data_IF_374450415325
#
_entry.id   IF_374450415325
#
_cell.length_a   1.000
_cell.length_b   1.000
_cell.length_c   1.000
_cell.angle_alpha   90.00
_cell.angle_beta   90.00
_cell.angle_gamma   90.00
#
_symmetry.space_group_name_H-M   'P 1'
#
loop_
_entity.id
_entity.type
_entity.pdbx_description
1 polymer ?
#
# COMPACT_ATOMS: atom_id res chain seq x y z
N UNK A 1 -2.02 33.64 44.44
CA UNK A 1 -2.58 32.02 44.17
C UNK A 1 -4.46 31.90 44.22
N UNK A 2 -4.90 31.27 44.12
CA UNK A 2 -4.95 29.90 43.51
C UNK A 2 -4.98 30.04 41.66
N UNK A 3 -4.41 28.68 41.31
CA UNK A 3 -4.18 27.72 40.36
C UNK A 3 -5.44 26.84 40.51
N UNK A 4 -6.13 26.37 39.58
CA UNK A 4 -6.89 25.67 38.88
C UNK A 4 -5.86 24.53 37.72
N UNK A 5 -5.88 23.08 37.65
CA UNK A 5 -5.14 22.21 36.29
C UNK A 5 -6.46 21.49 36.26
N UNK A 6 -5.46 20.65 34.95
CA UNK A 6 -6.00 19.25 34.12
C UNK A 6 -6.49 19.94 33.01
N UNK A 7 -5.84 19.41 32.13
CA UNK A 7 -6.31 19.17 30.53
C UNK A 7 -5.39 17.67 30.32
N UNK A 8 -5.33 16.43 31.26
CA UNK A 8 -5.41 15.09 30.66
C UNK A 8 -6.08 15.02 29.44
N UNK A 9 -5.28 14.10 28.20
CA UNK A 9 -5.63 13.97 27.16
C UNK A 9 -5.02 14.05 25.65
N UNK A 10 -4.25 12.85 25.67
CA UNK A 10 -3.54 12.51 24.68
C UNK A 10 -2.49 11.70 24.93
N UNK A 11 -3.32 10.19 25.45
CA UNK A 11 -2.27 9.23 24.51
C UNK A 11 -1.85 9.17 23.53
N UNK A 12 -0.96 9.76 23.44
CA UNK A 12 0.18 9.61 22.06
C UNK A 12 0.24 8.37 21.76
N UNK A 13 -0.32 7.72 20.86
CA UNK A 13 -0.47 6.15 20.62
C UNK A 13 0.88 6.00 20.39
N UNK A 14 1.22 5.05 21.45
CA UNK A 14 2.47 4.35 21.85
C UNK A 14 3.12 3.86 20.37
N UNK A 15 4.23 4.68 19.90
CA UNK A 15 4.68 4.09 18.69
C UNK A 15 4.82 3.01 18.80
N UNK A 16 4.25 2.15 17.47
CA UNK A 16 4.45 0.93 17.52
C UNK A 16 5.97 0.49 17.27
N UNK A 17 6.67 -0.71 16.58
CA UNK A 17 8.07 -0.24 16.37
C UNK A 17 7.79 -0.65 14.77
N UNK A 18 6.84 0.13 14.07
CA UNK A 18 6.69 0.52 12.82
C UNK A 18 7.00 1.92 12.20
N UNK A 19 7.75 1.93 11.14
CA UNK A 19 8.21 3.21 10.52
C UNK A 19 6.96 3.85 9.77
N UNK A 20 6.50 4.51 9.71
CA UNK A 20 5.70 5.45 8.81
C UNK A 20 6.26 5.78 7.71
N UNK A 21 5.38 5.47 6.33
CA UNK A 21 5.71 5.66 5.11
C UNK A 21 4.40 5.64 4.37
N UNK A 22 4.54 5.97 3.25
CA UNK A 22 3.61 6.55 1.87
C UNK A 22 3.60 5.32 0.76
N UNK A 23 2.07 4.78 0.78
CA UNK A 23 1.55 3.78 -0.03
C UNK A 23 0.72 4.92 -0.86
N UNK A 24 1.12 4.71 -2.13
CA UNK A 24 -0.26 4.87 -3.43
C UNK A 24 -0.61 3.90 -4.05
N UNK A 25 -2.14 3.29 -4.06
CA UNK A 25 -2.56 2.31 -5.09
C UNK A 25 -3.20 2.89 -5.92
N UNK A 26 -2.49 2.32 -7.09
CA UNK A 26 -3.38 3.53 -8.52
C UNK A 26 -3.66 2.00 -9.43
N UNK A 27 -4.31 2.65 -10.74
CA UNK A 27 -4.68 2.01 -11.53
C UNK A 27 -5.48 2.15 -12.68
N UNK A 28 -5.84 2.04 -13.63
CA UNK A 28 -6.83 1.89 -14.72
C UNK A 28 -8.00 1.41 -13.96
N UNK A 29 -9.40 1.73 -14.18
CA UNK A 29 -10.44 1.26 -13.56
C UNK A 29 -10.63 -0.16 -14.13
N UNK A 30 -10.31 -0.93 -15.25
CA UNK A 30 -10.05 -2.37 -15.41
C UNK A 30 -9.01 -2.90 -15.75
N UNK A 31 -8.09 -1.91 -15.14
CA UNK A 31 -6.60 -2.58 -15.43
C UNK A 31 -6.38 -3.29 -13.76
N UNK A 32 -5.10 -3.80 -13.71
CA UNK A 32 -4.77 -4.53 -12.32
C UNK A 32 -4.20 -2.95 -11.45
N UNK A 33 -4.24 -3.62 -10.03
CA UNK A 33 -3.52 -2.11 -9.37
C UNK A 33 -2.42 -2.31 -9.24
N UNK A 34 -1.31 -1.36 -9.32
CA UNK A 34 0.05 -1.15 -8.54
C UNK A 34 0.12 -0.68 -7.45
N UNK A 35 0.76 -1.09 -6.30
CA UNK A 35 0.99 -0.41 -4.80
C UNK A 35 2.60 0.07 -5.16
N UNK A 36 2.63 0.96 -5.18
CA UNK A 36 3.71 1.64 -4.80
C UNK A 36 4.09 2.39 -3.36
N UNK A 37 5.35 2.23 -2.66
CA UNK A 37 5.52 2.40 -1.31
C UNK A 37 7.10 3.69 -1.60
N UNK A 38 6.46 4.17 -1.22
CA UNK A 38 7.83 5.60 -0.69
C UNK A 38 8.14 5.80 0.39
N UNK A 39 8.98 6.25 1.13
CA UNK A 39 9.57 6.75 2.41
C UNK A 39 8.81 7.72 2.72
N UNK A 40 8.90 9.08 2.19
CA UNK A 40 8.07 10.32 2.02
C UNK A 40 7.09 10.63 0.79
N UNK A 41 6.30 10.92 0.54
CA UNK A 41 5.92 11.02 -0.77
C UNK A 41 5.98 12.14 -1.94
N UNK A 42 7.58 12.55 -1.66
CA UNK A 42 8.50 13.30 -2.09
C UNK A 42 9.59 12.55 -3.05
N UNK A 43 9.81 11.22 -2.18
CA UNK A 43 10.82 10.07 -2.78
C UNK A 43 9.90 9.52 -3.93
N UNK A 44 11.42 8.93 -4.77
CA UNK A 44 11.18 8.26 -5.75
C UNK A 44 10.32 6.73 -5.30
N UNK A 45 9.44 5.79 -5.70
CA UNK A 45 9.12 4.76 -4.86
C UNK A 45 10.23 3.73 -4.99
N UNK A 46 10.64 3.01 -3.53
CA UNK A 46 11.37 1.92 -3.15
C UNK A 46 10.99 0.73 -3.85
N UNK A 47 9.52 0.56 -4.26
CA UNK A 47 9.06 -0.86 -4.42
C UNK A 47 7.94 -0.47 -5.54
N UNK A 48 7.69 -1.41 -5.89
CA UNK A 48 6.51 -1.40 -6.98
C UNK A 48 5.81 -2.61 -7.33
N UNK A 49 4.77 -2.71 -6.69
CA UNK A 49 4.23 -4.53 -6.18
C UNK A 49 2.74 -4.15 -7.73
N UNK A 50 3.05 -5.28 -8.45
CA UNK A 50 1.55 -5.24 -9.32
C UNK A 50 0.99 -6.67 -8.89
N UNK A 51 -0.58 -6.06 -8.40
CA UNK A 51 -1.16 -6.88 -7.68
C UNK A 51 -1.94 -7.69 -9.00
N UNK A 52 -2.54 -9.17 -8.84
CA UNK A 52 -3.55 -9.83 -9.84
C UNK A 52 -4.88 -9.11 -9.90
N UNK A 53 -5.42 -8.14 -8.67
CA UNK A 53 -6.73 -7.29 -8.74
C UNK A 53 -6.91 -6.51 -9.91
N UNK A 54 -7.62 -6.38 -9.83
CA UNK A 54 -8.70 -5.42 -10.92
C UNK A 54 -8.77 -4.06 -9.60
N UNK A 55 -8.52 -2.40 -10.40
CA UNK A 55 -8.86 -1.44 -9.66
C UNK A 55 -10.28 -1.24 -9.05
N UNK A 56 -11.09 -2.14 -10.28
CA UNK A 56 -12.35 -1.76 -9.71
C UNK A 56 -13.04 -2.62 -8.44
N UNK A 57 -12.62 -3.52 -8.93
CA UNK A 57 -12.88 -5.07 -7.58
C UNK A 57 -12.13 -4.24 -6.47
N UNK A 58 -10.99 -3.50 -5.93
CA UNK A 58 -10.54 -3.01 -5.11
C UNK A 58 -11.12 -2.02 -4.25
N UNK A 59 -11.46 -1.32 -4.96
CA UNK A 59 -12.24 -0.14 -4.64
C UNK A 59 -13.80 -0.45 -3.98
N UNK A 60 -14.40 -1.75 -4.70
CA UNK A 60 -15.55 -2.27 -4.41
C UNK A 60 -15.42 -2.76 -3.00
N UNK A 61 -14.30 -3.97 -2.66
CA UNK A 61 -14.29 -4.44 -1.75
C UNK A 61 -13.88 -3.35 -0.28
N UNK A 62 -13.28 -1.95 -0.74
CA UNK A 62 -12.73 -1.03 0.09
C UNK A 62 -14.26 -0.39 0.80
N UNK A 63 -15.14 -0.21 -0.42
CA UNK A 63 -16.72 0.46 -0.27
C UNK A 63 -17.18 -0.80 0.86
N UNK A 64 -16.86 -2.15 0.45
CA UNK A 64 -17.64 -3.22 1.33
C UNK A 64 -16.95 -3.09 2.79
N UNK A 65 -15.90 -2.37 3.56
CA UNK A 65 -15.13 -2.84 4.58
C UNK A 65 -14.04 -3.09 4.72
N UNK A 66 -13.73 -3.24 5.52
CA UNK A 66 -12.31 -3.84 5.52
C UNK A 66 -11.37 -4.70 4.76
N UNK A 67 -10.06 -4.36 3.90
CA UNK A 67 -9.71 -5.57 3.01
C UNK A 67 -8.32 -5.49 3.20
N UNK A 68 -7.87 -7.04 3.18
CA UNK A 68 -6.63 -7.71 3.62
C UNK A 68 -6.13 -8.15 2.78
N UNK A 69 -5.16 -7.88 2.33
CA UNK A 69 -4.22 -8.55 1.10
C UNK A 69 -2.93 -9.27 1.81
N UNK A 70 -3.07 -10.37 1.63
CA UNK A 70 -1.69 -11.33 2.14
C UNK A 70 -1.08 -11.74 0.63
N UNK A 71 0.28 -11.38 0.58
CA UNK A 71 1.52 -11.94 -0.41
C UNK A 71 2.51 -12.94 0.34
N UNK A 72 1.79 -14.10 0.01
CA UNK A 72 2.54 -15.16 0.18
C UNK A 72 4.02 -15.59 -0.91
N UNK A 73 5.22 -16.00 -0.16
CA UNK A 73 5.92 -16.59 -1.17
C UNK A 73 6.47 -17.83 -0.61
N UNK A 74 6.79 -18.66 -1.19
CA UNK A 74 7.62 -20.18 -0.34
C UNK A 74 9.13 -20.06 0.00
N UNK A 75 9.86 -20.27 1.16
CA UNK A 75 10.82 -20.55 0.95
C UNK A 75 11.45 -21.21 0.63
N UNK A 76 12.54 -20.27 -0.28
CA UNK A 76 13.65 -21.05 -1.06
C UNK A 76 14.76 -22.36 -0.60
N UNK A 77 15.21 -23.55 -0.78
CA UNK A 77 15.72 -24.53 -0.01
C UNK A 77 16.89 -24.18 0.08
N UNK A 78 17.60 -22.75 -0.46
CA UNK A 78 18.41 -22.38 -0.27
C UNK A 78 18.91 -22.19 1.38
N UNK A 79 19.68 -22.50 2.28
CA UNK A 79 19.84 -22.29 3.78
C UNK A 79 20.57 -21.29 4.09
N UNK A 80 21.64 -20.41 2.77
CA UNK A 80 22.31 -19.25 2.70
C UNK A 80 21.30 -18.15 2.01
N UNK A 81 19.95 -18.17 1.97
CA UNK A 81 18.87 -17.01 0.99
C UNK A 81 19.01 -15.87 2.25
N UNK A 82 19.59 -15.01 1.93
CA UNK A 82 19.58 -13.81 2.78
C UNK A 82 18.76 -12.97 2.44
N UNK A 83 17.74 -12.81 1.76
CA UNK A 83 16.69 -12.35 0.75
C UNK A 83 15.66 -11.89 1.77
N UNK A 84 15.61 -10.93 1.59
CA UNK A 84 14.60 -9.86 2.54
C UNK A 84 12.83 -10.29 1.90
N UNK A 85 11.89 -10.44 2.64
CA UNK A 85 10.26 -10.48 2.45
C UNK A 85 10.41 -9.27 0.70
N UNK A 86 10.85 -7.94 1.05
CA UNK A 86 10.51 -7.10 0.22
C UNK A 86 10.90 -6.89 -1.15
N UNK A 87 12.24 -7.88 -1.06
CA UNK A 87 13.20 -7.94 -1.89
C UNK A 87 12.70 -9.32 -3.16
N UNK A 88 11.69 -9.95 -2.42
CA UNK A 88 11.12 -11.36 -3.43
C UNK A 88 10.45 -10.44 -4.58
N UNK A 89 10.35 -11.55 -6.29
CA UNK A 89 10.01 -10.52 -7.36
C UNK A 89 8.33 -11.04 -7.57
N UNK A 90 8.13 -12.59 -6.87
CA UNK A 90 7.15 -12.83 -7.03
C UNK A 90 6.19 -13.86 -5.54
N UNK A 91 5.08 -13.26 -5.66
CA UNK A 91 4.18 -14.12 -4.25
C UNK A 91 2.76 -14.34 -5.27
N UNK A 92 2.27 -15.30 -4.14
CA UNK A 92 0.34 -15.20 -4.60
C UNK A 92 0.05 -14.51 -3.75
N UNK A 93 -1.13 -14.23 -4.43
CA UNK A 93 -1.60 -12.65 -3.63
C UNK A 93 -3.47 -13.47 -3.23
N UNK A 94 -3.58 -12.96 -1.99
CA UNK A 94 -4.94 -13.92 -1.21
C UNK A 94 -5.53 -12.29 -0.59
N UNK A 95 -6.65 -12.04 -1.33
CA UNK A 95 -7.33 -10.95 -0.75
C UNK A 95 -8.80 -11.97 0.12
N UNK A 96 -8.61 -10.95 1.30
CA UNK A 96 -9.96 -11.23 2.12
C UNK A 96 -9.54 -12.78 2.52
N UNK A 97 -8.25 -13.76 2.52
CA UNK A 97 -8.56 -14.93 2.79
C UNK A 97 -8.71 -16.12 1.52
N UNK A 98 -9.19 -15.12 -0.07
CA UNK A 98 -9.15 -15.90 -1.31
C UNK A 98 -8.06 -15.37 -2.07
N UNK A 99 -7.53 -17.08 -2.37
CA UNK A 99 -6.53 -16.89 -3.56
C UNK A 99 -7.26 -15.97 -4.83
N UNK A 100 -6.46 -14.82 -5.04
CA UNK A 100 -6.69 -14.31 -6.30
C UNK A 100 -6.07 -13.90 -7.42
N UNK A 101 -4.48 -13.84 -6.98
CA UNK A 101 -3.88 -14.71 -8.11
C UNK A 101 -2.24 -14.26 -7.81
N UNK A 102 -1.25 -13.64 -8.62
CA UNK A 102 -0.22 -13.16 -7.75
C UNK A 102 -0.13 -11.94 -7.75
N UNK A 103 1.30 -11.31 -7.41
CA UNK A 103 1.81 -10.01 -6.83
C UNK A 103 3.05 -10.37 -7.30
N UNK A 104 3.53 -9.72 -8.44
CA UNK A 104 4.73 -9.22 -8.83
C UNK A 104 5.69 -7.75 -8.64
N UNK A 105 6.62 -7.92 -8.17
CA UNK A 105 7.59 -7.06 -8.00
C UNK A 105 8.24 -6.60 -9.30
N UNK A 106 8.30 -5.24 -10.04
CA UNK A 106 8.43 -4.61 -10.74
C UNK A 106 9.55 -3.04 -10.85
N UNK A 107 10.60 -2.78 -11.65
CA UNK A 107 10.99 -1.87 -11.64
C UNK A 107 9.60 -0.52 -11.84
N UNK A 108 10.11 0.71 -11.49
CA UNK A 108 9.06 1.51 -11.67
C UNK A 108 9.16 1.88 -13.69
N UNK A 109 7.88 1.97 -13.89
CA UNK A 109 7.78 2.40 -15.58
C UNK A 109 7.78 3.94 -15.41
N UNK A 110 8.35 4.88 -16.70
CA UNK A 110 7.56 5.81 -16.69
C UNK A 110 6.44 6.30 -16.41
N UNK A 111 5.53 5.72 -17.04
CA UNK A 111 4.32 6.10 -16.28
C UNK A 111 3.92 5.82 -14.74
N UNK A 112 4.24 5.12 -13.91
CA UNK A 112 4.30 4.92 -12.46
C UNK A 112 5.43 6.72 -11.85
N UNK A 113 6.48 6.93 -12.64
CA UNK A 113 7.02 7.47 -12.55
C UNK A 113 6.48 8.82 -12.62
N UNK A 114 5.73 9.26 -13.27
CA UNK A 114 4.81 10.41 -14.21
C UNK A 114 3.25 10.56 -12.90
N UNK A 115 2.97 9.60 -12.72
CA UNK A 115 1.94 9.75 -11.63
C UNK A 115 2.29 9.66 -10.52
N UNK A 116 3.35 9.57 -9.91
CA UNK A 116 4.17 9.61 -8.46
C UNK A 116 4.66 11.41 -8.86
N UNK A 117 4.81 11.49 -9.92
CA UNK A 117 5.17 13.38 -9.49
C UNK A 117 3.88 14.25 -9.64
N UNK A 118 3.12 14.12 -10.59
CA UNK A 118 1.46 14.71 -10.55
C UNK A 118 1.34 14.37 -9.08
N UNK A 119 1.16 13.34 -8.11
CA UNK A 119 0.95 13.07 -7.17
C UNK A 119 1.74 13.70 -5.76
N UNK A 120 2.89 14.30 -5.99
CA UNK A 120 4.02 14.79 -5.17
C UNK A 120 3.65 15.80 -4.01
N UNK A 121 2.20 16.86 -4.70
CA UNK A 121 1.70 17.79 -3.63
C UNK A 121 0.89 16.95 -2.91
N UNK A 122 0.18 15.97 -2.85
CA UNK A 122 -0.86 15.03 -2.32
C UNK A 122 -0.31 13.99 -1.43
N UNK A 123 -0.48 14.29 0.02
CA UNK A 123 -0.27 13.70 1.02
C UNK A 123 -0.62 12.70 1.21
N UNK A 124 -1.55 12.61 1.60
CA UNK A 124 -3.33 11.39 1.31
C UNK A 124 -4.49 11.80 0.29
N UNK A 125 -5.50 11.25 0.24
CA UNK A 125 -6.43 11.10 -0.67
C UNK A 125 -6.49 9.97 -1.25
N UNK A 126 -8.11 10.30 -1.84
CA UNK A 126 -7.84 9.17 -3.25
C UNK A 126 -9.28 10.00 -4.21
N UNK A 127 -8.69 9.91 -5.66
CA UNK A 127 -9.03 10.52 -7.09
C UNK A 127 -8.58 9.90 -8.14
N UNK A 128 -8.70 10.96 -8.94
CA UNK A 128 -8.63 10.04 -10.51
C UNK A 128 -7.81 11.38 -11.35
N UNK A 129 -6.90 10.67 -11.98
CA UNK A 129 -6.23 11.27 -12.85
C UNK A 129 -6.43 10.98 -14.17
N UNK A 130 -6.32 11.95 -15.26
CA UNK A 130 -6.97 11.84 -16.42
C UNK A 130 -5.64 11.26 -17.32
N UNK A 131 -6.08 9.95 -17.44
CA UNK A 131 -4.95 9.02 -18.18
C UNK A 131 -4.38 9.61 -19.35
N UNK A 132 -3.25 8.66 -20.23
CA UNK A 132 -2.87 9.68 -21.05
C UNK A 132 -3.17 9.15 -22.04
N UNK A 133 -3.75 9.83 -23.49
CA UNK A 133 -5.09 9.73 -24.15
C UNK A 133 -4.63 9.11 -25.37
N UNK A 134 -3.15 8.69 -25.70
CA UNK A 134 -2.68 7.94 -26.73
C UNK A 134 -2.91 6.24 -26.94
N UNK A 135 -3.62 6.05 -25.93
CA UNK A 135 -3.35 3.95 -26.36
C UNK A 135 -4.72 3.61 -25.46
N UNK A 136 -5.81 4.31 -24.53
CA UNK A 136 -6.82 3.43 -24.33
C UNK A 136 -7.77 4.46 -24.32
N UNK A 137 -8.95 4.00 -25.13
CA UNK A 137 -10.21 4.58 -25.37
C UNK A 137 -11.29 5.74 -23.85
N UNK A 138 -12.34 5.34 -24.09
CA UNK A 138 -13.32 6.87 -22.88
C UNK A 138 -13.23 6.00 -21.38
N UNK A 139 -12.37 4.87 -20.99
CA UNK A 139 -12.11 4.27 -20.06
C UNK A 139 -11.25 5.02 -19.52
N UNK A 140 -10.04 5.45 -20.21
CA UNK A 140 -8.78 6.32 -19.88
C UNK A 140 -8.55 6.85 -18.51
N UNK A 141 -9.69 6.63 -17.16
CA UNK A 141 -9.19 7.27 -16.06
C UNK A 141 -8.37 6.50 -15.22
N UNK A 142 -6.93 7.10 -14.69
CA UNK A 142 -6.15 6.40 -13.57
C UNK A 142 -6.38 6.68 -11.97
N UNK A 143 -7.16 6.03 -11.39
CA UNK A 143 -7.71 5.80 -10.17
C UNK A 143 -6.75 5.89 -8.94
N UNK A 144 -6.64 6.52 -8.04
CA UNK A 144 -5.13 6.10 -7.42
C UNK A 144 -5.81 6.66 -6.05
N UNK A 145 -5.10 6.26 -5.07
CA UNK A 145 -5.53 6.19 -3.27
C UNK A 145 -4.34 6.43 -2.58
N UNK A 146 -3.97 7.29 -2.38
CA UNK A 146 -2.43 7.68 -1.39
C UNK A 146 -2.57 7.69 0.26
N UNK A 147 -2.32 6.94 0.90
CA UNK A 147 -2.38 6.51 2.24
C UNK A 147 -0.79 6.57 3.08
N UNK A 148 -0.99 7.09 4.40
CA UNK A 148 0.20 6.75 5.33
C UNK A 148 -0.23 5.18 5.75
N UNK A 149 0.73 4.61 5.66
CA UNK A 149 1.24 3.14 6.06
C UNK A 149 1.95 2.72 7.44
N UNK A 150 1.73 2.35 8.74
CA UNK A 150 2.60 1.84 9.75
C UNK A 150 3.25 0.78 8.75
N UNK A 151 4.61 0.61 8.96
CA UNK A 151 5.50 -0.38 8.50
C UNK A 151 5.63 -1.44 9.51
N UNK A 152 5.14 -2.32 10.03
CA UNK A 152 5.69 -3.05 10.66
C UNK A 152 6.67 -4.44 10.36
N UNK A 153 7.89 -4.53 10.91
CA UNK A 153 8.79 -5.73 10.05
C UNK A 153 8.40 -6.64 11.34
N UNK A 154 7.77 -7.76 11.11
CA UNK A 154 7.82 -8.64 12.00
C UNK A 154 9.59 -9.51 12.11
N UNK A 155 9.97 -10.00 10.88
CA UNK A 155 11.20 -10.42 10.85
C UNK A 155 11.36 -10.17 9.00
N UNK A 156 12.73 -10.95 8.89
CA UNK A 156 13.09 -11.35 7.71
C UNK A 156 11.94 -11.78 6.41
N UNK A 157 11.17 -12.47 7.03
CA UNK A 157 9.90 -13.20 6.01
C UNK A 157 8.64 -12.37 6.48
N UNK A 158 8.71 -11.76 7.34
CA UNK A 158 7.44 -10.87 7.29
C UNK A 158 7.17 -9.61 7.17
N UNK A 159 6.57 -8.67 6.88
CA UNK A 159 6.04 -7.34 7.07
C UNK A 159 4.47 -7.51 6.65
N UNK A 160 4.10 -6.30 7.53
CA UNK A 160 3.07 -5.82 7.69
C UNK A 160 2.74 -4.26 7.25
N UNK A 161 1.68 -3.45 5.99
CA UNK A 161 1.63 -2.58 6.14
C UNK A 161 0.08 -2.03 6.65
N UNK A 162 0.05 -1.38 7.70
CA UNK A 162 -1.53 -1.04 8.18
C UNK A 162 -1.66 0.56 7.77
N UNK A 163 -2.77 0.59 7.10
CA UNK A 163 -3.33 1.72 6.42
C UNK A 163 -3.51 2.48 7.63
N UNK A 164 -3.00 3.70 7.99
CA UNK A 164 -3.40 5.03 8.69
C UNK A 164 -4.71 5.64 8.20
N UNK A 165 -5.60 5.75 9.13
CA UNK A 165 -6.70 6.62 8.72
C UNK A 165 -6.72 7.65 9.45
N UNK A 166 -6.92 9.03 8.90
CA UNK A 166 -6.81 10.48 8.70
C UNK A 166 -7.62 10.46 9.97
N UNK A 167 -8.63 9.81 10.62
CA UNK A 167 -9.63 10.01 11.59
C UNK A 167 -9.64 9.62 12.77
N UNK A 168 -8.44 8.50 12.85
CA UNK A 168 -7.30 7.84 14.01
C UNK A 168 -8.52 6.81 14.87
N UNK A 169 -9.86 6.72 14.19
CA UNK A 169 -10.85 6.35 15.11
C UNK A 169 -11.69 4.56 15.22
N UNK A 170 -11.47 4.47 13.90
CA UNK A 170 -11.54 3.21 13.19
C UNK A 170 -10.20 2.19 12.65
N UNK A 171 -10.10 0.87 13.12
CA UNK A 171 -8.48 0.12 12.64
C UNK A 171 -8.56 0.41 10.94
N UNK A 172 -7.49 0.16 10.17
CA UNK A 172 -6.82 -0.20 9.35
C UNK A 172 -7.89 -0.50 8.02
N UNK A 173 -8.72 0.43 7.28
CA UNK A 173 -9.42 -0.16 6.53
C UNK A 173 -8.68 -1.13 5.41
N UNK A 174 -7.34 -0.76 5.00
CA UNK A 174 -6.34 -1.61 4.04
C UNK A 174 -5.27 -2.17 4.67
N UNK A 175 -5.13 -3.53 4.80
CA UNK A 175 -3.93 -4.18 5.41
C UNK A 175 -3.47 -5.28 4.11
N UNK A 176 -1.38 -4.69 4.12
CA UNK A 176 -1.09 -5.28 3.38
C UNK A 176 -0.04 -6.50 4.26
N UNK A 177 -0.36 -7.88 4.07
CA UNK A 177 0.32 -8.66 4.35
C UNK A 177 1.55 -9.44 3.66
N UNK A 178 3.14 -9.24 3.97
CA UNK A 178 4.55 -10.27 2.33
C UNK A 178 4.55 -11.05 4.07
N UNK A 179 4.70 -12.43 3.49
CA UNK A 179 5.15 -13.53 4.33
C UNK A 179 5.45 -14.56 3.40
N UNK A 180 6.63 -15.00 4.34
CA UNK A 180 7.32 -16.33 3.48
C UNK A 180 6.82 -17.53 4.45
N UNK A 181 6.31 -18.63 3.31
CA UNK A 181 5.81 -19.15 4.24
C UNK A 181 6.71 -20.60 3.70
#
# INVERSE_FOLDING_TARGET
MPSIPSGIGGDGFKSGNGTRITGTLFGYRKGRVSLSLQESPKCVPSVIVELAMQTSILQKEMSSGMVRIALECEKRADAKDKTRIMDETLWTMYCNGKKTGYGVKREPTEEDLSVMEVLKPVSMGAGVLPGNSETEGPDGELAYMRAHFERVVGSRDSETLYMLSPDGNNGPELSIFFVRI
#
